data_IF_327131647239
#
_entry.id   IF_327131647239
#
_cell.length_a   1.000
_cell.length_b   1.000
_cell.length_c   1.000
_cell.angle_alpha   90.00
_cell.angle_beta   90.00
_cell.angle_gamma   90.00
#
_symmetry.space_group_name_H-M   'P 1'
#
loop_
_entity.id
_entity.type
_entity.pdbx_description
1 polymer ?
#
# COMPACT_ATOMS: atom_id res chain seq x y z
N UNK A 1 16.65 -32.53 0.49
CA UNK A 1 16.64 -31.08 2.27
C UNK A 1 15.26 -30.66 2.08
N UNK A 2 14.18 -30.72 2.71
CA UNK A 2 12.77 -29.74 2.43
C UNK A 2 12.89 -28.59 3.41
N UNK A 3 13.30 -27.18 2.90
CA UNK A 3 13.61 -26.14 3.37
C UNK A 3 11.60 -26.45 4.18
N UNK A 4 11.80 -26.14 5.44
CA UNK A 4 10.60 -25.87 6.36
C UNK A 4 10.04 -24.40 6.20
N UNK A 5 8.89 -24.34 5.11
CA UNK A 5 8.48 -22.97 4.94
C UNK A 5 8.01 -22.09 5.99
N UNK A 6 9.10 -21.88 6.57
CA UNK A 6 8.72 -21.16 8.47
C UNK A 6 7.07 -20.32 7.66
N UNK A 7 6.20 -20.75 9.15
CA UNK A 7 4.98 -19.80 8.75
C UNK A 7 5.31 -18.42 8.66
N UNK A 8 4.94 -17.73 7.27
CA UNK A 8 5.65 -16.16 7.11
C UNK A 8 4.59 -15.71 8.40
N UNK A 9 5.30 -15.12 9.81
CA UNK A 9 4.36 -14.16 10.40
C UNK A 9 3.61 -13.11 9.44
N UNK A 10 2.42 -12.90 10.05
CA UNK A 10 1.91 -12.07 9.26
C UNK A 10 1.83 -10.62 8.65
N UNK A 11 1.77 -10.25 7.60
CA UNK A 11 2.23 -8.81 7.39
C UNK A 11 1.37 -7.89 7.92
N UNK A 12 2.45 -7.12 9.25
CA UNK A 12 2.03 -6.17 9.84
C UNK A 12 1.80 -4.88 9.35
N UNK A 13 0.61 -3.91 9.80
CA UNK A 13 0.27 -2.63 8.61
C UNK A 13 0.17 -1.46 9.61
N UNK A 14 1.41 -0.46 8.89
CA UNK A 14 0.79 0.38 9.55
C UNK A 14 0.39 1.99 8.65
N UNK A 15 -0.34 3.03 9.13
CA UNK A 15 -0.89 3.89 8.40
C UNK A 15 0.44 5.00 8.33
N UNK A 16 1.62 4.99 9.84
CA UNK A 16 2.72 6.11 9.76
C UNK A 16 4.17 5.44 9.11
N UNK A 17 5.03 5.81 9.17
CA UNK A 17 6.55 4.79 9.54
C UNK A 17 6.30 4.68 10.86
N UNK A 18 6.59 3.28 11.39
CA UNK A 18 7.00 3.06 12.64
C UNK A 18 7.87 3.97 13.00
N UNK A 19 8.36 3.34 14.54
CA UNK A 19 9.42 4.05 15.14
C UNK A 19 10.79 2.85 15.11
N UNK A 20 10.41 2.07 14.93
CA UNK A 20 11.39 0.63 14.82
C UNK A 20 12.00 0.59 13.59
N UNK A 21 13.39 0.34 13.96
CA UNK A 21 14.54 0.22 12.51
C UNK A 21 14.13 -0.35 11.88
N UNK A 22 13.99 -0.13 10.43
CA UNK A 22 13.53 -0.96 8.87
C UNK A 22 14.44 -0.50 8.05
N UNK A 23 14.52 -1.75 7.00
CA UNK A 23 15.26 -1.39 5.74
C UNK A 23 14.08 -1.71 5.11
N UNK A 24 13.66 -0.37 3.82
CA UNK A 24 12.74 -0.38 2.56
C UNK A 24 13.30 -1.31 1.89
N UNK A 25 12.26 -2.46 1.30
CA UNK A 25 12.19 -3.37 0.40
C UNK A 25 11.82 -3.14 -0.58
N UNK A 26 10.84 -2.31 -0.83
CA UNK A 26 10.07 -1.91 -2.25
C UNK A 26 9.08 -1.07 -1.75
N UNK A 27 8.74 -0.11 -3.18
CA UNK A 27 7.74 0.36 -2.87
C UNK A 27 6.74 0.25 -3.57
N UNK A 28 5.26 0.03 -3.60
CA UNK A 28 3.94 -0.44 -4.22
C UNK A 28 3.35 0.50 -4.94
N UNK A 29 2.61 0.63 -5.62
CA UNK A 29 1.71 1.54 -5.84
C UNK A 29 0.41 0.85 -6.92
N UNK A 30 -0.82 1.00 -6.59
CA UNK A 30 -1.80 0.20 -7.65
C UNK A 30 -3.07 0.99 -7.57
N UNK A 31 -4.07 1.20 -8.65
CA UNK A 31 -5.17 1.84 -8.54
C UNK A 31 -6.10 0.55 -7.83
N UNK A 32 -7.05 1.17 -7.24
CA UNK A 32 -8.49 0.67 -6.85
C UNK A 32 -8.02 -0.60 -5.55
N UNK A 33 -6.90 -0.66 -5.37
CA UNK A 33 -6.44 -2.08 -5.04
C UNK A 33 -6.60 -2.13 -3.30
N UNK A 34 -7.20 -3.39 -3.01
CA UNK A 34 -7.45 -3.55 -1.47
C UNK A 34 -5.74 -3.80 -0.48
N UNK A 35 -6.01 -3.54 0.77
CA UNK A 35 -4.97 -3.54 1.57
C UNK A 35 -4.93 -5.36 1.51
N UNK A 36 -5.25 -5.88 1.35
CA UNK A 36 -4.87 -7.72 1.08
C UNK A 36 -3.77 -7.87 -0.13
N UNK A 37 -4.12 -7.15 -0.89
CA UNK A 37 -3.27 -7.28 -2.20
C UNK A 37 -1.70 -6.75 -1.87
N UNK A 38 -1.56 -5.93 -1.23
CA UNK A 38 -0.80 -5.52 -0.76
C UNK A 38 0.14 -6.64 -0.09
N UNK A 39 -0.47 -6.76 1.25
CA UNK A 39 0.16 -7.51 2.06
C UNK A 39 0.46 -8.58 1.50
N UNK A 40 -0.10 -9.46 0.52
CA UNK A 40 0.10 -10.64 -0.27
C UNK A 40 1.46 -10.08 -1.22
N UNK A 41 1.08 -9.54 -1.96
CA UNK A 41 2.95 -8.54 -1.89
C UNK A 41 3.85 -8.21 -1.54
N UNK A 42 3.79 -7.59 -0.53
CA UNK A 42 4.58 -7.96 0.92
C UNK A 42 5.85 -9.09 0.85
N UNK A 43 4.14 -9.85 1.41
CA UNK A 43 4.89 -11.11 1.63
C UNK A 43 5.95 -11.94 0.76
N UNK A 44 5.47 -11.97 -0.42
CA UNK A 44 6.51 -12.30 -1.94
C UNK A 44 7.15 -11.94 -1.74
N UNK A 45 7.64 -10.39 -1.58
CA UNK A 45 8.74 -9.69 -1.31
C UNK A 45 9.57 -9.87 -0.31
N UNK A 46 9.09 -10.57 0.60
CA UNK A 46 9.91 -10.99 2.14
C UNK A 46 9.83 -9.87 2.72
N UNK A 47 8.83 -8.74 2.75
CA UNK A 47 8.89 -7.61 3.71
C UNK A 47 8.29 -8.47 5.25
N UNK A 48 8.41 -7.89 6.23
CA UNK A 48 7.15 -7.78 7.66
C UNK A 48 6.68 -7.22 7.99
N UNK A 49 6.70 -6.10 7.19
CA UNK A 49 5.59 -5.19 7.28
C UNK A 49 4.83 -3.95 6.20
N UNK A 50 4.05 -3.60 5.79
CA UNK A 50 3.70 -2.31 5.13
C UNK A 50 3.46 -0.97 5.23
N UNK A 51 3.78 -0.16 5.12
CA UNK A 51 3.49 1.47 4.99
C UNK A 51 2.28 1.87 4.19
N UNK A 52 1.04 1.79 4.47
CA UNK A 52 -0.14 1.90 3.61
C UNK A 52 -0.96 2.98 3.75
N UNK A 53 -0.98 3.99 2.36
CA UNK A 53 -1.78 4.88 2.48
C UNK A 53 -2.80 4.58 1.05
N UNK A 54 -3.96 5.47 1.17
CA UNK A 54 -4.67 5.75 0.06
C UNK A 54 -4.59 6.70 -0.08
N UNK A 55 -4.39 7.32 -1.52
CA UNK A 55 -4.00 8.77 -2.01
C UNK A 55 -5.09 8.62 -3.00
N UNK A 56 -6.20 9.58 -2.93
CA UNK A 56 -7.39 9.63 -3.92
C UNK A 56 -8.25 10.85 -3.36
N UNK A 57 -9.04 11.56 -4.47
CA UNK A 57 -10.32 12.04 -3.75
C UNK A 57 -10.91 12.47 -5.29
N UNK A 58 -11.93 13.22 -5.72
CA UNK A 58 -13.20 13.40 -6.41
C UNK A 58 -11.99 14.26 -7.66
N UNK A 59 -12.20 12.89 -9.11
CA UNK A 59 -11.84 13.62 -9.87
C UNK A 59 -12.72 14.05 -11.17
N UNK A 60 -12.36 15.87 -11.13
CA UNK A 60 -13.61 16.44 -11.77
C UNK A 60 -13.26 16.67 -13.53
N UNK A 61 -13.88 16.58 -14.01
CA UNK A 61 -13.34 16.22 -15.81
C UNK A 61 -13.84 17.43 -16.29
N UNK A 62 -12.51 18.27 -16.82
CA UNK A 62 -13.43 19.78 -17.63
C UNK A 62 -13.66 20.49 -16.77
N UNK A 63 -13.45 20.70 -15.45
CA UNK A 63 -13.63 21.98 -15.20
C UNK A 63 -12.54 22.73 -14.65
N UNK A 64 -12.11 24.30 -14.46
CA UNK A 64 -11.30 24.97 -14.24
C UNK A 64 -11.70 25.17 -12.63
N UNK A 65 -12.44 24.37 -11.85
CA UNK A 65 -12.57 24.40 -10.79
C UNK A 65 -13.33 23.76 -10.02
N UNK A 66 -13.10 23.10 -9.03
CA UNK A 66 -13.61 21.60 -8.67
C UNK A 66 -15.27 21.83 -7.50
N UNK A 67 -15.76 23.37 -8.04
CA UNK A 67 -17.26 23.46 -7.29
C UNK A 67 -18.20 23.45 -7.75
N UNK A 68 -17.71 23.33 -9.39
CA UNK A 68 -19.14 23.32 -10.48
C UNK A 68 -19.00 22.21 -11.95
N UNK A 69 -17.75 21.01 -10.96
CA UNK A 69 -18.08 19.67 -12.22
C UNK A 69 -19.13 18.49 -11.69
N UNK A 70 -19.64 18.12 -12.20
CA UNK A 70 -20.42 16.52 -11.62
C UNK A 70 -19.02 15.77 -11.25
N UNK A 71 -18.77 14.88 -10.24
CA UNK A 71 -17.51 13.91 -9.84
C UNK A 71 -17.78 12.99 -10.69
N UNK A 72 -17.24 12.98 -11.73
CA UNK A 72 -17.05 12.10 -12.76
C UNK A 72 -16.47 10.51 -12.64
N UNK A 73 -15.80 10.35 -11.37
CA UNK A 73 -15.38 9.49 -10.71
C UNK A 73 -14.31 9.40 -9.58
N UNK A 74 -14.17 8.43 -8.59
CA UNK A 74 -13.34 8.38 -7.57
C UNK A 74 -12.10 7.90 -8.11
N UNK A 75 -11.17 8.64 -8.25
CA UNK A 75 -9.63 7.96 -8.32
C UNK A 75 -9.21 7.73 -6.43
N UNK A 76 -9.43 6.34 -6.64
CA UNK A 76 -8.13 5.83 -5.33
C UNK A 76 -7.00 5.45 -6.14
N UNK A 77 -5.93 5.81 -5.88
CA UNK A 77 -4.84 5.49 -5.51
C UNK A 77 -4.49 4.92 -4.73
N UNK A 78 -3.86 3.76 -4.46
CA UNK A 78 -2.89 2.95 -3.20
C UNK A 78 -1.51 2.81 -2.94
N UNK A 79 -0.73 3.30 -2.17
CA UNK A 79 0.41 2.75 -2.26
C UNK A 79 0.80 2.01 -0.68
N UNK A 80 1.39 1.54 -0.98
CA UNK A 80 2.30 0.37 0.07
C UNK A 80 3.96 0.45 0.08
N UNK A 81 4.76 0.82 1.38
CA UNK A 81 6.32 1.13 1.03
C UNK A 81 6.73 -0.20 2.05
N UNK A 82 6.55 -1.83 1.39
CA UNK A 82 6.98 -2.66 2.11
C UNK A 82 8.42 -2.50 2.87
N UNK A 83 8.09 -2.80 4.25
CA UNK A 83 9.40 -2.61 4.95
C UNK A 83 9.52 -4.11 5.90
N UNK A 84 11.04 -3.90 6.02
CA UNK A 84 11.77 -5.57 6.41
C UNK A 84 12.42 -4.92 7.97
N UNK A 85 11.70 -5.72 8.96
CA UNK A 85 12.92 -5.04 10.01
C UNK A 85 14.10 -5.51 10.47
N UNK A 86 14.79 -4.58 11.00
CA UNK A 86 16.43 -5.06 11.63
C UNK A 86 16.04 -5.65 13.14
#
# INVERSE_FOLDING_TARGET
MTLAARPKAPIEVFSEPPARKYDLVADIQANGAPESFFKKRAATLGGDAIIFKRVGGPVYLGAVSPSEAPINGLYTRATASVIKFK
#
